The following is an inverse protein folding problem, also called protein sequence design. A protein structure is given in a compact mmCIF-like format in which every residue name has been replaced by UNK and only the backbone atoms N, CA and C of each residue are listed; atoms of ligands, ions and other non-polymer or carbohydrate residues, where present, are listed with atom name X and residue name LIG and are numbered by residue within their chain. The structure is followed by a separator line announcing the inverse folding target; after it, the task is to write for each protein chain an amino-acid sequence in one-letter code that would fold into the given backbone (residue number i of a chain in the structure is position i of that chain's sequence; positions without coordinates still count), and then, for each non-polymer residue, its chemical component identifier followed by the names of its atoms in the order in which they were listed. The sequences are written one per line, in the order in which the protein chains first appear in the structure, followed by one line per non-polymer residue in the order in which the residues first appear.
data_IF_125643241534
#
_entry.id   IF_125643241534
#
_cell.length_a   1.000
_cell.length_b   1.000
_cell.length_c   1.000
_cell.angle_alpha   90.00
_cell.angle_beta   90.00
_cell.angle_gamma   90.00
#
_symmetry.space_group_name_H-M   'P 1'
#
loop_
_entity.id
_entity.type
_entity.pdbx_description
1 polymer ?
#
# COMPACT_ATOMS: atom_id res chain seq x y z
N UNK A 1 -0.18 17.51 -10.32
CA UNK A 1 0.47 16.14 -10.31
C UNK A 1 0.70 15.82 -8.36
N UNK A 2 0.79 16.56 -7.98
CA UNK A 2 1.29 16.05 -6.27
C UNK A 2 -0.27 15.97 -6.04
N UNK A 3 -1.18 17.16 -6.46
CA UNK A 3 -2.12 16.12 -5.75
C UNK A 3 -3.14 14.92 -5.91
N UNK A 4 -2.96 14.46 -6.88
CA UNK A 4 -3.39 13.25 -7.26
C UNK A 4 -2.36 12.35 -6.32
N UNK A 5 -1.14 12.31 -6.32
CA UNK A 5 -0.89 11.36 -5.22
C UNK A 5 -1.36 11.22 -3.98
N UNK A 6 -1.63 12.21 -3.19
CA UNK A 6 -1.98 12.99 -2.13
C UNK A 6 -3.17 12.34 -2.05
N UNK A 7 -3.82 12.57 -2.83
CA UNK A 7 -5.57 11.41 -2.96
C UNK A 7 -5.46 9.88 -2.94
N UNK A 8 -4.13 9.86 -3.62
CA UNK A 8 -3.86 8.24 -3.79
C UNK A 8 -3.71 7.97 -2.04
N UNK A 9 -2.75 8.68 -1.15
CA UNK A 9 -2.72 8.44 -0.06
C UNK A 9 -3.23 8.31 0.73
N UNK A 10 -4.69 9.38 0.45
CA UNK A 10 -5.88 9.15 1.26
C UNK A 10 -6.33 8.08 1.03
N UNK A 11 -6.53 7.79 -0.08
CA UNK A 11 -7.45 6.96 -0.70
C UNK A 11 -7.40 5.26 0.00
N UNK A 12 -5.69 5.07 0.42
CA UNK A 12 -4.86 3.58 0.35
C UNK A 12 -4.89 3.57 1.46
N UNK A 13 -4.60 4.59 2.16
CA UNK A 13 -5.14 4.52 3.86
C UNK A 13 -6.38 4.55 4.43
N UNK A 14 -7.24 4.94 3.98
CA UNK A 14 -8.59 4.28 4.09
C UNK A 14 -9.19 3.53 4.02
N UNK A 15 -8.78 2.77 2.71
CA UNK A 15 -9.70 1.80 2.40
C UNK A 15 -8.43 0.78 3.24
N UNK A 16 -7.38 0.97 3.87
CA UNK A 16 -6.77 0.02 4.26
C UNK A 16 -7.86 0.01 5.85
N UNK A 17 -8.01 0.83 6.71
CA UNK A 17 -8.59 1.54 7.67
C UNK A 17 -9.58 0.99 7.54
N UNK A 18 -10.69 0.83 6.74
CA UNK A 18 -12.48 -0.13 5.70
C UNK A 18 -11.80 -1.09 6.25
N UNK A 19 -10.61 -1.56 6.07
CA UNK A 19 -10.63 -3.43 5.99
C UNK A 19 -10.49 -3.88 7.46
N UNK A 20 -10.17 -2.66 8.49
CA UNK A 20 -9.95 -3.16 9.89
C UNK A 20 -8.62 -3.46 10.02
N UNK A 21 -7.76 -3.30 8.96
CA UNK A 21 -5.80 -3.39 9.49
C UNK A 21 -5.49 -2.66 10.73
N UNK A 22 -5.09 -3.59 11.50
CA UNK A 22 -4.86 -3.32 13.23
C UNK A 22 -3.51 -2.45 13.01
N UNK A 23 -2.90 -2.30 11.93
CA UNK A 23 -1.38 -1.85 11.75
C UNK A 23 -1.70 -0.23 11.12
N UNK A 24 -1.10 0.71 12.12
CA UNK A 24 -0.97 1.89 11.72
C UNK A 24 -0.46 2.87 9.96
N UNK A 25 -1.00 2.88 9.82
CA UNK A 25 -0.98 3.40 7.85
C UNK A 25 -0.81 4.97 7.47
N UNK A 26 -0.43 5.08 8.94
CA UNK A 26 -0.24 6.96 9.11
C UNK A 26 1.15 7.59 8.21
N UNK A 27 2.03 6.40 8.12
CA UNK A 27 3.47 6.96 7.33
C UNK A 27 2.36 7.14 6.16
N UNK A 28 2.06 6.52 5.58
CA UNK A 28 1.30 6.75 4.00
C UNK A 28 1.34 7.85 3.55
N UNK A 29 0.49 8.87 4.54
CA UNK A 29 0.09 10.12 4.45
C UNK A 29 0.85 11.33 5.16
N UNK A 30 2.11 10.54 6.05
CA UNK A 30 2.99 11.77 6.42
C UNK A 30 4.24 12.13 5.55
N UNK A 31 4.06 10.58 4.68
CA UNK A 31 5.89 10.91 3.53
C UNK A 31 5.07 11.86 2.21
N UNK A 32 6.32 12.49 2.19
CA UNK A 32 5.85 13.21 1.26
C UNK A 32 6.98 12.54 0.08
N UNK A 33 6.53 12.67 -1.54
CA UNK A 33 6.96 12.28 -2.80
C UNK A 33 6.22 11.08 -3.43
N UNK A 34 7.20 10.52 -4.67
CA UNK A 34 6.79 9.59 -5.12
C UNK A 34 6.44 8.31 -4.74
N UNK A 35 7.23 7.71 -3.43
CA UNK A 35 7.36 6.46 -3.05
C UNK A 35 6.84 6.90 -1.58
N UNK A 36 6.34 5.50 -1.41
CA UNK A 36 5.74 5.21 0.07
C UNK A 36 6.20 3.85 0.33
N UNK A 37 6.98 4.03 2.27
CA UNK A 37 7.52 2.38 2.65
C UNK A 37 6.46 2.44 3.29
N UNK A 38 5.76 0.86 2.95
CA UNK A 38 4.88 0.49 3.92
C UNK A 38 5.11 -0.22 5.03
N UNK A 39 6.54 -0.16 5.22
CA UNK A 39 7.47 -1.30 6.18
C UNK A 39 6.90 -2.92 6.17
N UNK A 40 6.37 -3.32 5.20
CA UNK A 40 6.34 -4.86 5.29
C UNK A 40 7.72 -5.26 4.94
N UNK A 41 7.56 -6.50 5.48
CA UNK A 41 8.98 -8.06 5.08
C UNK A 41 9.08 -7.46 3.83
N UNK A 42 10.25 -8.48 3.28
CA UNK A 42 10.48 -9.19 2.33
C UNK A 42 9.69 -10.24 1.93
N UNK A 43 9.14 -11.14 2.93
CA UNK A 43 7.95 -12.70 2.88
C UNK A 43 6.72 -11.70 2.36
N UNK A 44 6.44 -10.69 3.42
CA UNK A 44 4.71 -10.23 2.85
C UNK A 44 4.99 -10.02 1.06
N UNK A 45 6.03 -9.38 0.97
CA UNK A 45 6.34 -8.77 -0.25
C UNK A 45 6.23 -9.79 -1.54
N UNK A 46 6.98 -11.06 -1.47
CA UNK A 46 7.20 -12.22 -1.84
C UNK A 46 5.73 -12.55 -2.28
N UNK A 47 4.68 -12.55 -1.20
CA UNK A 47 3.42 -13.45 -1.28
C UNK A 47 2.54 -12.35 -1.78
N UNK A 48 2.70 -10.87 -1.80
CA UNK A 48 2.34 -9.95 -2.60
C UNK A 48 2.21 -10.22 -4.53
N UNK A 49 3.56 -10.44 -4.77
CA UNK A 49 3.79 -10.57 -5.88
C UNK A 49 3.22 -11.75 -6.90
N UNK A 50 3.54 -12.88 -5.77
CA UNK A 50 2.90 -14.44 -6.05
C UNK A 50 1.53 -14.53 -6.42
N UNK A 51 0.98 -14.07 -4.91
CA UNK A 51 -0.65 -14.35 -4.82
C UNK A 51 -1.39 -13.53 -5.51
N UNK A 52 -0.79 -11.98 -5.86
CA UNK A 52 -1.89 -10.31 -6.04
C UNK A 52 -1.15 -10.01 -7.33
N UNK A 53 -0.07 -10.69 -7.69
CA UNK A 53 0.83 -10.16 -8.59
C UNK A 53 1.03 -8.57 -8.60
N UNK A 54 1.46 -8.23 -7.55
CA UNK A 54 1.63 -6.85 -7.11
C UNK A 54 3.30 -6.47 -7.25
N UNK A 55 3.91 -5.88 -8.15
CA UNK A 55 5.44 -5.85 -7.78
C UNK A 55 5.92 -4.25 -7.09
N UNK A 56 6.36 -5.10 -6.12
CA UNK A 56 7.10 -3.73 -5.39
C UNK A 56 8.70 -4.23 -4.87
N UNK A 57 9.08 -2.99 -4.67
CA UNK A 57 10.56 -3.03 -3.90
C UNK A 57 11.03 -3.87 -3.35
N UNK A 58 11.47 -4.89 -2.63
CA UNK A 58 11.82 -5.72 -1.62
C UNK A 58 11.88 -5.04 -0.09
N UNK A 59 11.74 -3.84 -0.19
CA UNK A 59 12.13 -3.11 1.03
C UNK A 59 11.45 -2.23 1.54
N UNK A 60 9.98 -2.71 1.02
CA UNK A 60 8.22 -2.35 1.26
C UNK A 60 8.52 -0.94 0.47
N UNK A 61 8.90 -0.36 -0.39
CA UNK A 61 8.88 0.75 -1.16
C UNK A 61 7.41 0.13 -2.27
N UNK A 62 6.94 1.16 -2.15
CA UNK A 62 5.82 1.27 -3.00
C UNK A 62 5.69 3.13 -4.11
N UNK A 63 5.57 2.41 -5.32
CA UNK A 63 5.63 3.58 -6.23
C UNK A 63 4.01 4.70 -6.04
N UNK A 64 3.77 5.12 -5.92
CA UNK A 64 2.39 5.79 -5.48
C UNK A 64 1.99 6.29 -7.07
N UNK A 65 3.15 6.52 -8.06
CA UNK A 65 2.47 7.48 -9.21
C UNK A 65 1.92 6.24 -10.28
N UNK A 66 2.10 5.04 -9.78
CA UNK A 66 1.37 3.85 -10.65
C UNK A 66 -0.07 3.29 -9.81
N UNK A 67 -0.61 3.85 -8.76
CA UNK A 67 -1.39 3.81 -7.49
C UNK A 67 -2.83 4.67 -8.38
N UNK A 68 -3.68 4.00 -8.72
CA UNK A 68 -4.91 4.82 -9.24
C UNK A 68 -6.38 4.79 -8.54
N UNK A 69 -7.28 5.24 -8.73
CA UNK A 69 -8.79 5.49 -8.24
C UNK A 69 -9.28 3.91 -8.09
N UNK A 70 -9.02 3.23 -9.49
CA UNK A 70 -9.34 1.73 -9.71
C UNK A 70 -8.22 0.73 -9.21
N UNK A 71 -6.87 0.68 -8.65
CA UNK A 71 -6.43 -0.24 -8.39
C UNK A 71 -6.32 0.24 -6.71
N UNK A 72 -6.17 0.88 -6.07
CA UNK A 72 -6.18 1.33 -4.92
C UNK A 72 -6.53 0.48 -4.26
N UNK A 73 -8.52 -0.28 -4.35
CA UNK A 73 -8.94 -0.94 -3.57
C UNK A 73 -8.41 -2.39 -3.21
N UNK A 74 -7.58 -2.92 -5.07
CA UNK A 74 -7.12 -3.59 -4.67
C UNK A 74 -5.72 -4.03 -3.96
N UNK A 75 -4.82 -3.21 -4.52
CA UNK A 75 -3.63 -3.28 -3.56
C UNK A 75 -4.34 -3.12 -2.09
N UNK A 76 -4.99 -2.01 -1.10
CA UNK A 76 -5.19 -1.99 0.10
C UNK A 76 -5.56 -3.50 0.45
N UNK A 77 -6.33 -4.69 -0.27
CA UNK A 77 -6.97 -5.66 0.23
C UNK A 77 -5.78 -6.57 -0.02
N UNK A 78 -5.08 -6.68 -0.81
CA UNK A 78 -3.55 -7.33 -1.02
C UNK A 78 -2.90 -7.01 -0.14
N UNK A 79 -2.63 -6.37 0.20
CA UNK A 79 -1.97 -5.76 1.40
C UNK A 79 -2.58 -5.93 2.98
N UNK A 80 -3.82 -5.84 3.31
CA UNK A 80 -4.45 -6.54 4.18
C UNK A 80 -4.29 -7.87 4.45
N UNK A 81 -4.69 -8.42 3.02
CA UNK A 81 -4.63 -9.74 3.25
C UNK A 81 -3.11 -10.99 4.27
N UNK A 82 -2.09 -10.22 3.44
CA UNK A 82 -0.79 -10.46 3.36
C UNK A 82 -0.39 -10.20 5.27
N UNK A 83 -0.83 -8.38 5.45
CA UNK A 83 -0.10 -8.25 7.17
C UNK A 83 -0.99 -9.06 7.87
N UNK A 84 -2.46 -9.32 7.66
CA UNK A 84 -3.26 -10.41 8.50
C UNK A 84 -2.80 -11.43 8.81
N UNK A 85 -2.14 -12.06 7.81
CA UNK A 85 -1.39 -13.01 8.23
C UNK A 85 -0.45 -13.41 8.86
N UNK A 86 -0.18 -12.77 8.91
CA UNK A 86 1.50 -12.93 9.85
C UNK A 86 1.24 -12.28 11.72
#
# INVERSE_FOLDING_TARGET
MADRIIGMRTALKENLENLGSRLSWEHITKQIGMFCYSGMTPEEIDRLTNEFHIYMTRNGRISMAGVTTGNVGYLANAIHEVTRSA
#
